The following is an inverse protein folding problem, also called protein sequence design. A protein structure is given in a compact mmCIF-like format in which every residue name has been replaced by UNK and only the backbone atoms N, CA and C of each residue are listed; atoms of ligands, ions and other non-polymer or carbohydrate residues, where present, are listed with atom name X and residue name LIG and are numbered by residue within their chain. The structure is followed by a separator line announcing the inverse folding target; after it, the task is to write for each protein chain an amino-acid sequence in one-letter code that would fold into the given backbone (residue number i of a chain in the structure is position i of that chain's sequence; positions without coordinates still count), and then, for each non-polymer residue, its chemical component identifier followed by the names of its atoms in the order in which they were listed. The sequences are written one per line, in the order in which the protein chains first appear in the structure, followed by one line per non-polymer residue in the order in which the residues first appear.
data_IF_179678161543
#
_entry.id   IF_179678161543
#
_cell.length_a   1.000
_cell.length_b   1.000
_cell.length_c   1.000
_cell.angle_alpha   90.00
_cell.angle_beta   90.00
_cell.angle_gamma   90.00
#
_symmetry.space_group_name_H-M   'P 1'
#
loop_
_entity.id
_entity.type
_entity.pdbx_description
1 polymer ?
#
# COMPACT_ATOMS: atom_id res chain seq x y z
N UNK A 1 14.07 -21.45 76.02
CA UNK A 1 13.66 -21.46 74.07
C UNK A 1 13.34 -22.40 73.62
N UNK A 2 11.72 -22.63 73.43
CA UNK A 2 11.07 -24.67 73.55
C UNK A 2 11.46 -24.42 72.04
N UNK A 3 11.88 -25.73 71.75
CA UNK A 3 11.89 -26.59 69.82
C UNK A 3 11.28 -25.79 69.06
N UNK A 4 9.50 -25.66 69.49
CA UNK A 4 8.18 -25.10 69.11
C UNK A 4 8.85 -23.91 68.54
N UNK A 5 9.00 -22.86 69.69
CA UNK A 5 9.12 -21.73 68.86
C UNK A 5 10.33 -21.34 68.27
N UNK A 6 11.56 -22.20 68.29
CA UNK A 6 12.62 -21.99 66.87
C UNK A 6 12.32 -22.24 66.01
N UNK A 7 11.52 -23.47 65.84
CA UNK A 7 11.08 -24.16 64.37
C UNK A 7 9.63 -23.00 64.06
N UNK A 8 9.07 -22.30 64.99
CA UNK A 8 8.27 -21.41 63.93
C UNK A 8 9.00 -19.87 63.95
N UNK A 9 10.30 -19.51 64.62
CA UNK A 9 10.83 -18.59 63.93
C UNK A 9 11.55 -18.97 62.83
N UNK A 10 12.06 -19.96 62.86
CA UNK A 10 12.68 -21.03 61.00
C UNK A 10 11.87 -20.56 60.00
N UNK A 11 10.54 -20.70 60.53
CA UNK A 11 9.75 -20.80 59.12
C UNK A 11 9.16 -19.11 59.17
N UNK A 12 9.10 -18.34 59.49
CA UNK A 12 8.67 -17.04 59.73
C UNK A 12 10.50 -16.33 58.82
N UNK A 13 11.18 -16.70 58.87
CA UNK A 13 12.62 -16.42 58.74
C UNK A 13 12.76 -17.08 57.05
N UNK A 14 12.43 -18.07 56.78
CA UNK A 14 12.28 -18.94 55.37
C UNK A 14 11.06 -18.49 54.99
N UNK A 15 10.45 -17.82 55.23
CA UNK A 15 9.02 -17.40 54.53
C UNK A 15 9.28 -15.80 54.25
N UNK A 16 10.21 -14.95 55.12
CA UNK A 16 10.69 -13.87 54.79
C UNK A 16 11.86 -13.60 53.72
N UNK A 17 12.67 -14.73 53.61
CA UNK A 17 13.38 -14.88 52.52
C UNK A 17 13.16 -15.19 51.18
N UNK A 18 11.99 -15.84 51.36
CA UNK A 18 11.37 -16.72 50.03
C UNK A 18 10.44 -14.83 49.61
N UNK A 19 10.29 -14.32 50.34
CA UNK A 19 9.54 -12.83 50.32
C UNK A 19 10.44 -11.69 49.02
N UNK A 20 11.89 -11.68 49.86
CA UNK A 20 12.44 -11.43 48.88
C UNK A 20 13.23 -11.67 48.21
N UNK A 21 13.53 -12.41 47.94
CA UNK A 21 13.92 -13.67 46.95
C UNK A 21 12.52 -13.62 45.59
N UNK A 22 11.79 -13.51 45.77
CA UNK A 22 10.86 -13.25 44.85
C UNK A 22 10.41 -11.68 44.36
N UNK A 23 10.88 -10.84 45.23
CA UNK A 23 10.90 -9.67 45.02
C UNK A 23 11.98 -8.71 44.47
N UNK A 24 13.39 -9.47 44.60
CA UNK A 24 14.60 -9.51 43.89
C UNK A 24 14.56 -10.24 42.22
N UNK A 25 14.04 -11.26 42.19
CA UNK A 25 13.83 -11.76 40.77
C UNK A 25 12.46 -10.91 40.01
N UNK A 26 11.50 -10.27 40.25
CA UNK A 26 10.90 -10.07 39.90
C UNK A 26 11.19 -8.57 39.01
N UNK A 27 12.46 -7.83 40.65
CA UNK A 27 13.01 -6.71 39.98
C UNK A 27 14.00 -6.69 38.71
N UNK A 28 14.78 -7.78 39.16
CA UNK A 28 15.64 -8.03 38.26
C UNK A 28 15.03 -8.46 36.56
N UNK A 29 13.83 -8.90 36.65
CA UNK A 29 12.68 -9.57 35.42
C UNK A 29 12.36 -8.07 34.61
N UNK A 30 12.53 -7.19 35.61
CA UNK A 30 11.86 -5.93 35.26
C UNK A 30 12.93 -4.87 34.73
N UNK A 31 13.72 -4.22 35.35
CA UNK A 31 15.40 -4.42 34.72
C UNK A 31 15.64 -4.68 33.47
N UNK A 32 15.44 -6.17 33.18
CA UNK A 32 16.45 -6.69 31.79
C UNK A 32 15.11 -6.28 30.77
N UNK A 33 13.44 -6.71 31.19
CA UNK A 33 13.21 -5.77 29.88
C UNK A 33 13.10 -4.69 29.47
N UNK A 34 13.64 -3.62 30.37
CA UNK A 34 13.43 -2.02 30.34
C UNK A 34 15.17 -2.26 29.60
N UNK A 35 16.21 -2.92 29.44
CA UNK A 35 17.45 -3.03 28.78
C UNK A 35 17.01 -3.41 27.63
N UNK A 36 16.02 -4.80 27.44
CA UNK A 36 16.21 -5.35 25.83
C UNK A 36 14.99 -4.38 24.99
N UNK A 37 14.26 -3.66 25.78
CA UNK A 37 13.25 -2.44 25.17
C UNK A 37 14.05 -1.41 24.63
N UNK A 38 14.91 -0.91 25.11
CA UNK A 38 15.72 0.08 25.01
C UNK A 38 16.63 -0.41 23.80
N UNK A 39 17.26 -1.24 23.96
CA UNK A 39 18.26 -2.08 22.33
C UNK A 39 17.22 -2.24 21.40
N UNK A 40 16.03 -2.59 21.88
CA UNK A 40 14.92 -2.99 20.51
C UNK A 40 15.12 -1.74 19.86
N UNK A 41 14.65 -0.53 20.71
CA UNK A 41 14.74 0.82 20.15
C UNK A 41 15.58 1.56 19.42
N UNK A 42 16.67 1.47 19.84
CA UNK A 42 18.23 1.55 19.05
C UNK A 42 18.07 0.84 17.72
N UNK A 43 18.05 -0.41 18.00
CA UNK A 43 18.47 -0.70 16.38
C UNK A 43 17.19 -0.91 15.30
N UNK A 44 16.17 -0.25 15.81
CA UNK A 44 14.82 -0.36 14.63
C UNK A 44 15.15 1.15 14.36
N UNK A 45 15.78 2.56 15.49
CA UNK A 45 16.11 3.85 14.57
C UNK A 45 17.23 3.65 14.16
N UNK A 46 18.35 2.83 13.97
CA UNK A 46 19.39 2.44 13.43
C UNK A 46 18.63 2.08 12.10
N UNK A 47 17.90 0.90 11.62
CA UNK A 47 17.26 0.42 10.48
C UNK A 47 16.32 1.78 9.77
N UNK A 48 15.59 2.20 10.76
CA UNK A 48 15.42 3.36 9.91
C UNK A 48 16.27 4.24 8.93
N UNK A 49 17.13 4.92 9.84
CA UNK A 49 18.15 5.78 9.10
C UNK A 49 19.04 5.02 8.23
N UNK A 50 19.41 3.73 8.20
CA UNK A 50 19.96 3.38 7.34
C UNK A 50 18.83 3.22 5.83
N UNK A 51 17.61 3.07 6.16
CA UNK A 51 16.74 3.09 5.05
C UNK A 51 16.70 4.11 4.74
N UNK A 52 16.45 5.17 5.13
CA UNK A 52 16.81 6.71 4.87
C UNK A 52 17.47 7.61 3.94
N UNK A 53 19.10 6.78 4.59
CA UNK A 53 20.03 7.07 4.00
C UNK A 53 20.46 6.03 2.38
N UNK A 54 19.95 5.22 2.54
CA UNK A 54 19.75 4.26 1.14
C UNK A 54 18.98 5.40 0.31
N UNK A 55 17.66 5.14 0.46
CA UNK A 55 16.55 5.78 -0.68
C UNK A 55 17.06 7.19 -0.76
N UNK A 56 17.94 8.12 0.32
CA UNK A 56 18.27 9.47 -0.81
C UNK A 56 19.50 9.07 -1.33
N UNK A 57 20.58 8.27 -1.31
CA UNK A 57 21.46 7.37 -2.06
C UNK A 57 20.67 7.05 -3.61
N UNK A 58 19.23 6.30 -3.62
CA UNK A 58 19.15 5.76 -4.71
C UNK A 58 17.91 7.10 -4.91
N UNK A 59 18.10 8.14 -4.85
CA UNK A 59 17.19 9.63 -5.12
C UNK A 59 18.35 9.98 -5.84
N UNK A 60 19.68 10.44 -5.45
CA UNK A 60 20.27 11.00 -5.55
C UNK A 60 20.69 10.62 -6.81
N UNK A 61 20.94 9.32 -7.28
CA UNK A 61 21.74 8.31 -8.52
C UNK A 61 20.47 9.01 -9.22
N UNK A 62 18.96 8.40 -9.25
CA UNK A 62 18.10 8.76 -9.84
C UNK A 62 18.26 10.35 -10.68
N UNK A 63 18.20 11.22 -9.80
CA UNK A 63 18.29 13.11 -10.30
C UNK A 63 19.88 13.22 -10.81
N UNK A 64 20.77 12.41 -10.77
CA UNK A 64 22.08 12.64 -11.84
C UNK A 64 21.53 12.08 -13.33
N UNK A 65 20.73 11.01 -13.13
CA UNK A 65 20.66 10.19 -14.42
C UNK A 65 19.27 11.25 -15.11
N UNK A 66 18.81 12.01 -14.28
CA UNK A 66 17.63 12.87 -14.79
C UNK A 66 18.15 13.96 -15.67
N UNK A 67 19.49 14.35 -14.64
CA UNK A 67 20.14 15.91 -15.16
C UNK A 67 20.73 15.74 -16.72
N UNK A 68 20.94 14.57 -16.80
CA UNK A 68 22.17 13.63 -18.13
C UNK A 68 20.85 13.85 -18.75
N UNK A 69 20.04 13.67 -18.56
CA UNK A 69 19.18 13.72 -20.35
C UNK A 69 18.33 14.81 -20.75
N UNK A 70 18.77 15.00 -21.90
CA UNK A 70 18.30 16.43 -22.34
C UNK A 70 16.53 16.85 -22.19
N UNK A 71 16.84 17.68 -21.51
CA UNK A 71 15.44 18.23 -20.71
C UNK A 71 14.51 18.26 -22.08
N UNK A 72 13.82 17.70 -22.34
CA UNK A 72 12.61 17.64 -22.86
C UNK A 72 11.69 18.14 -22.16
N UNK A 73 10.62 19.09 -22.16
CA UNK A 73 9.15 19.70 -21.57
C UNK A 73 8.78 18.41 -20.44
N UNK A 74 8.87 18.62 -19.62
CA UNK A 74 7.79 18.51 -19.01
C UNK A 74 7.14 16.42 -18.72
N UNK A 75 7.04 15.73 -19.15
CA UNK A 75 6.29 14.63 -19.08
C UNK A 75 5.87 14.23 -18.10
N UNK A 76 4.47 14.93 -17.37
CA UNK A 76 3.78 14.17 -17.05
C UNK A 76 2.69 13.51 -17.62
N UNK A 77 3.29 12.50 -18.40
CA UNK A 77 2.46 11.25 -18.94
C UNK A 77 2.85 10.12 -18.11
N UNK A 78 2.61 8.88 -18.58
CA UNK A 78 2.48 7.17 -18.48
C UNK A 78 3.85 6.80 -18.27
N UNK A 79 4.51 7.60 -19.30
CA UNK A 79 5.94 7.40 -19.71
C UNK A 79 6.58 7.53 -18.03
N UNK A 80 6.66 8.13 -17.22
CA UNK A 80 7.22 8.72 -16.41
C UNK A 80 6.51 7.99 -15.31
N UNK A 81 5.05 7.40 -15.27
CA UNK A 81 4.83 6.37 -14.44
C UNK A 81 4.95 5.21 -14.19
N UNK A 82 5.02 4.74 -15.19
CA UNK A 82 4.91 3.29 -16.04
C UNK A 82 6.15 2.74 -16.89
N UNK A 83 7.08 3.92 -17.18
CA UNK A 83 8.06 3.68 -17.89
C UNK A 83 7.97 3.47 -19.42
N UNK A 84 7.07 2.65 -19.99
CA UNK A 84 6.07 2.39 -21.13
C UNK A 84 5.76 3.75 -21.83
N UNK A 85 6.49 3.70 -23.16
CA UNK A 85 5.85 4.79 -24.13
C UNK A 85 4.49 4.04 -24.63
N UNK A 86 3.56 4.47 -24.76
CA UNK A 86 1.93 4.50 -24.61
C UNK A 86 2.18 4.45 -26.75
N UNK A 87 2.18 3.10 -27.17
CA UNK A 87 1.94 2.50 -28.27
C UNK A 87 0.48 3.56 -28.86
N UNK A 88 0.71 4.30 -30.23
CA UNK A 88 -0.90 5.04 -30.21
C UNK A 88 -1.16 3.78 -31.06
N UNK A 89 -2.34 3.20 -30.53
CA UNK A 89 -2.97 2.25 -31.54
C UNK A 89 -3.84 2.74 -32.85
N UNK A 90 -3.50 2.38 -34.09
CA UNK A 90 -4.19 2.96 -35.14
C UNK A 90 -5.45 2.33 -35.40
N UNK A 91 -6.92 3.33 -34.94
CA UNK A 91 -8.02 2.97 -34.71
C UNK A 91 -9.17 3.48 -35.94
N UNK A 92 -7.88 4.04 -37.33
CA UNK A 92 -8.43 4.32 -38.16
C UNK A 92 -9.72 3.18 -39.26
N UNK A 93 -9.29 1.87 -38.67
CA UNK A 93 -9.82 0.66 -38.99
C UNK A 93 -10.75 -0.20 -38.64
N UNK A 94 -10.65 0.65 -36.95
CA UNK A 94 -11.88 -0.16 -36.12
C UNK A 94 -13.24 0.37 -36.27
N UNK A 95 -13.84 -1.19 -36.71
CA UNK A 95 -15.08 -1.03 -37.01
C UNK A 95 -16.30 -1.43 -35.43
N UNK A 96 -16.75 -0.66 -35.02
CA UNK A 96 -17.63 -1.13 -33.93
C UNK A 96 -18.65 -2.08 -34.55
N UNK A 97 -18.54 -3.09 -34.40
CA UNK A 97 -19.72 -4.30 -34.67
C UNK A 97 -21.36 -3.48 -34.20
N UNK A 98 -22.06 -3.91 -35.25
CA UNK A 98 -23.17 -3.23 -35.26
C UNK A 98 -24.31 -4.58 -34.54
N UNK A 99 -24.29 -4.51 -33.03
CA UNK A 99 -24.86 -5.08 -32.26
C UNK A 99 -26.07 -3.83 -31.91
N UNK A 100 -27.52 -4.85 -32.36
CA UNK A 100 -28.71 -4.35 -31.91
C UNK A 100 -28.73 -3.91 -30.37
N UNK A 101 -28.76 -4.76 -29.74
CA UNK A 101 -28.68 -4.49 -28.04
C UNK A 101 -27.50 -3.61 -27.89
N UNK A 102 -26.57 -3.47 -28.45
CA UNK A 102 -25.53 -2.39 -27.90
C UNK A 102 -26.39 -0.96 -28.34
N UNK A 103 -26.41 -0.85 -29.33
CA UNK A 103 -27.68 0.34 -30.16
C UNK A 103 -28.46 0.69 -28.99
N UNK A 104 -29.54 -0.18 -28.46
CA UNK A 104 -30.61 -0.21 -27.14
C UNK A 104 -29.94 0.31 -26.01
N UNK A 105 -28.55 -0.30 -25.75
CA UNK A 105 -28.13 0.34 -24.51
C UNK A 105 -27.71 1.70 -24.14
N UNK A 106 -27.25 1.88 -25.59
CA UNK A 106 -26.13 3.19 -25.51
C UNK A 106 -27.22 4.49 -25.27
N UNK A 107 -28.66 4.52 -26.21
CA UNK A 107 -29.82 4.94 -26.47
C UNK A 107 -30.78 5.04 -25.19
N UNK A 108 -30.96 4.09 -24.25
CA UNK A 108 -30.98 4.23 -23.02
C UNK A 108 -29.73 4.87 -22.15
N UNK A 109 -28.90 5.05 -22.39
CA UNK A 109 -27.94 5.83 -21.75
C UNK A 109 -27.88 7.57 -22.01
N UNK A 110 -28.49 7.51 -22.56
CA UNK A 110 -28.72 9.15 -23.46
C UNK A 110 -28.27 9.36 -24.65
N UNK A 111 -27.56 8.49 -25.15
CA UNK A 111 -26.91 8.55 -26.98
C UNK A 111 -28.32 9.04 -27.88
N UNK A 112 -27.76 10.37 -28.97
CA UNK A 112 -28.83 9.91 -29.34
C UNK A 112 -28.67 9.52 -30.88
N UNK A 113 -29.91 9.71 -31.58
CA UNK A 113 -29.44 8.39 -32.89
C UNK A 113 -28.58 8.72 -33.91
N UNK A 114 -28.36 10.45 -33.77
CA UNK A 114 -27.38 10.99 -34.77
C UNK A 114 -25.94 10.50 -34.61
N UNK A 115 -25.84 10.61 -33.06
CA UNK A 115 -24.28 10.39 -32.75
C UNK A 115 -24.19 8.84 -32.53
N UNK A 116 -25.00 8.23 -32.34
CA UNK A 116 -25.32 6.59 -32.84
C UNK A 116 -24.61 6.66 -34.40
N UNK A 117 -25.98 6.93 -34.93
CA UNK A 117 -25.26 6.71 -36.86
C UNK A 117 -24.03 6.98 -37.30
N UNK A 118 -23.57 8.11 -36.65
CA UNK A 118 -21.98 8.68 -36.58
C UNK A 118 -20.85 7.39 -36.04
N UNK A 119 -21.19 6.60 -34.94
CA UNK A 119 -20.31 5.70 -33.92
C UNK A 119 -20.85 4.84 -35.10
N UNK A 120 -21.58 4.02 -35.83
CA UNK A 120 -21.98 2.88 -36.20
C UNK A 120 -21.42 3.13 -37.73
N UNK A 121 -21.13 4.16 -38.18
CA UNK A 121 -21.17 4.77 -39.99
C UNK A 121 -22.51 3.77 -40.76
N UNK A 122 -23.47 4.25 -40.02
CA UNK A 122 -25.07 3.96 -40.75
C UNK A 122 -25.31 5.11 -41.14
N UNK A 123 -27.19 5.31 -41.22
CA UNK A 123 -27.85 6.08 -41.16
C UNK A 123 -28.03 6.30 -40.59
N UNK A 124 -29.29 7.48 -39.87
CA UNK A 124 -29.84 7.83 -38.96
C UNK A 124 -31.22 6.82 -39.10
N UNK A 125 -31.51 6.68 -40.27
CA UNK A 125 -33.20 5.84 -40.58
C UNK A 125 -32.77 4.37 -40.04
N UNK A 126 -31.52 3.69 -40.48
CA UNK A 126 -31.33 2.12 -39.70
C UNK A 126 -31.10 2.27 -38.41
N UNK A 127 -30.71 3.08 -37.53
CA UNK A 127 -30.35 3.42 -36.56
C UNK A 127 -31.85 3.75 -35.55
N UNK A 128 -32.89 4.43 -36.35
CA UNK A 128 -34.04 4.55 -35.75
C UNK A 128 -35.13 3.34 -35.74
N UNK A 129 -34.58 2.30 -36.77
CA UNK A 129 -35.43 1.06 -37.08
C UNK A 129 -34.89 0.00 -36.02
N UNK A 130 -33.49 0.15 -35.38
CA UNK A 130 -33.19 -0.54 -34.53
C UNK A 130 -33.58 -0.57 -33.32
N UNK A 131 -34.11 0.91 -32.91
CA UNK A 131 -35.14 1.38 -31.59
C UNK A 131 -36.09 0.80 -31.85
N UNK A 132 -36.88 1.03 -32.89
CA UNK A 132 -38.47 0.75 -33.29
C UNK A 132 -38.71 -1.30 -33.15
N UNK A 133 -37.67 -1.94 -32.97
CA UNK A 133 -37.88 -3.15 -32.68
C UNK A 133 -37.83 -3.69 -31.44
N UNK A 134 -38.44 -2.93 -30.77
CA UNK A 134 -38.48 -3.59 -29.80
C UNK A 134 -40.35 -4.26 -29.11
#
# INVERSE_FOLDING_TARGET
MNDWEERAARRAENRERRAQERVASALARTEQRAVDREAASRLREEARTARRTEEEQRRATLVEEREARPRRRQSTGALARTGEQRVERDTRHYATDRDPERIRTLAARGATPEALAAVFGVPVAEIAAVLAEV
#
